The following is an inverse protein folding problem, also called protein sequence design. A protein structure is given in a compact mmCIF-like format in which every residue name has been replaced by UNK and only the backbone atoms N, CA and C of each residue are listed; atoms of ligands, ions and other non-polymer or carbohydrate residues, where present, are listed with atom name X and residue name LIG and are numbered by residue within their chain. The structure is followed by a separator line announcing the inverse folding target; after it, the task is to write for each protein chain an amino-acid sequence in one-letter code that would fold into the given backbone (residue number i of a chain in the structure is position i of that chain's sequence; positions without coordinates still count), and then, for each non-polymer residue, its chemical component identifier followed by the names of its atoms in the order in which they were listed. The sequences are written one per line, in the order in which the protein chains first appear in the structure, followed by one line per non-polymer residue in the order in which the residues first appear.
data_IF_741037447352
#
_entry.id   IF_741037447352
#
_cell.length_a   1.000
_cell.length_b   1.000
_cell.length_c   1.000
_cell.angle_alpha   90.00
_cell.angle_beta   90.00
_cell.angle_gamma   90.00
#
_symmetry.space_group_name_H-M   'P 1'
#
loop_
_entity.id
_entity.type
_entity.pdbx_description
1 polymer ?
#
# COMPACT_ATOMS: atom_id res chain seq x y z
N UNK A 1 5.42 11.29 -32.04
CA UNK A 1 5.37 12.42 -31.46
C UNK A 1 4.63 13.31 -31.11
N UNK A 2 3.71 13.74 -30.10
CA UNK A 2 3.00 14.87 -30.32
C UNK A 2 3.37 16.07 -29.92
N UNK A 3 3.58 16.73 -31.00
CA UNK A 3 4.11 18.32 -31.11
C UNK A 3 3.05 19.12 -30.35
N UNK A 4 3.33 19.23 -28.44
CA UNK A 4 2.98 19.92 -27.59
C UNK A 4 3.41 21.67 -27.79
N UNK A 5 3.41 22.14 -29.08
CA UNK A 5 3.93 23.35 -28.95
C UNK A 5 2.92 24.18 -28.39
N UNK A 6 3.16 24.73 -27.27
CA UNK A 6 1.96 25.57 -26.68
C UNK A 6 1.78 24.71 -25.08
N UNK A 7 1.93 23.66 -24.90
CA UNK A 7 1.63 23.52 -23.59
C UNK A 7 0.38 22.40 -23.70
N UNK A 8 0.10 22.11 -22.06
CA UNK A 8 -0.96 20.75 -22.22
C UNK A 8 -2.27 21.91 -21.92
N UNK A 9 -2.07 23.12 -21.70
CA UNK A 9 -3.26 23.92 -21.81
C UNK A 9 -4.32 24.57 -22.96
N UNK A 10 -3.44 24.08 -24.11
CA UNK A 10 -4.46 24.50 -25.51
C UNK A 10 -4.78 22.99 -25.59
N UNK A 11 -4.83 21.97 -24.80
CA UNK A 11 -5.95 20.99 -25.66
C UNK A 11 -7.34 20.77 -25.08
N UNK A 12 -8.33 20.28 -25.45
CA UNK A 12 -9.67 20.45 -24.55
C UNK A 12 -9.37 19.84 -22.96
N UNK A 13 -10.10 20.80 -21.88
CA UNK A 13 -10.05 20.50 -20.57
C UNK A 13 -9.87 18.83 -20.12
N UNK A 14 -10.65 18.21 -21.30
CA UNK A 14 -10.95 16.40 -20.48
C UNK A 14 -9.15 15.96 -21.47
N UNK A 15 -8.71 16.42 -22.64
CA UNK A 15 -7.55 16.04 -22.88
C UNK A 15 -6.31 16.44 -21.78
N UNK A 16 -6.47 17.64 -21.50
CA UNK A 16 -5.38 18.03 -20.82
C UNK A 16 -5.49 17.60 -19.34
N UNK A 17 -6.57 17.17 -18.74
CA UNK A 17 -6.39 16.48 -17.43
C UNK A 17 -6.09 14.83 -17.53
N UNK A 18 -6.88 14.35 -18.89
CA UNK A 18 -6.01 12.64 -18.95
C UNK A 18 -4.71 12.57 -19.50
N UNK A 19 -3.99 13.94 -20.14
CA UNK A 19 -2.64 13.76 -19.75
C UNK A 19 -1.71 13.91 -19.07
N UNK A 20 -2.37 15.20 -17.85
CA UNK A 20 -1.69 15.58 -16.51
C UNK A 20 -1.96 14.38 -15.34
N UNK A 21 -3.05 13.62 -15.60
CA UNK A 21 -3.38 12.06 -14.85
C UNK A 21 -2.12 11.02 -15.24
N UNK A 22 -1.90 10.79 -16.45
CA UNK A 22 -1.09 10.18 -17.18
C UNK A 22 0.41 10.57 -17.04
N UNK A 23 0.49 11.85 -16.94
CA UNK A 23 2.32 11.80 -15.93
C UNK A 23 2.31 11.74 -14.39
N UNK A 24 1.36 12.39 -14.20
CA UNK A 24 1.23 11.61 -12.72
C UNK A 24 1.38 10.53 -12.41
N UNK A 25 1.00 9.46 -12.71
CA UNK A 25 0.40 8.18 -12.76
C UNK A 25 2.00 7.95 -12.73
N UNK A 26 2.82 7.85 -13.97
CA UNK A 26 4.14 7.60 -14.00
C UNK A 26 5.05 8.02 -13.22
N UNK A 27 5.24 9.40 -12.44
CA UNK A 27 5.66 9.71 -11.41
C UNK A 27 5.40 8.80 -10.21
N UNK A 28 4.13 8.63 -10.07
CA UNK A 28 4.06 8.02 -9.20
C UNK A 28 4.11 6.57 -9.25
N UNK A 29 4.62 5.92 -10.00
CA UNK A 29 4.73 4.17 -10.79
C UNK A 29 6.51 4.54 -10.25
N UNK A 30 7.23 5.63 -11.00
CA UNK A 30 8.82 5.25 -10.76
C UNK A 30 9.02 5.87 -9.06
N UNK A 31 8.41 6.64 -8.38
CA UNK A 31 8.90 6.98 -6.90
C UNK A 31 8.21 5.94 -6.04
N UNK A 32 7.45 5.29 -6.21
CA UNK A 32 6.89 4.05 -5.14
C UNK A 32 8.21 3.22 -5.15
N UNK A 33 8.56 2.92 -6.45
CA UNK A 33 9.67 1.39 -6.46
C UNK A 33 10.79 2.06 -6.66
N UNK A 34 11.31 3.09 -6.87
CA UNK A 34 12.44 3.69 -6.21
C UNK A 34 13.06 3.95 -4.96
N UNK A 35 11.89 4.32 -4.41
CA UNK A 35 12.10 4.98 -2.93
C UNK A 35 13.03 6.87 -3.00
N UNK A 36 12.47 7.03 -4.32
CA UNK A 36 12.62 8.71 -4.89
C UNK A 36 11.56 9.76 -4.53
N UNK A 37 11.56 10.58 -4.21
CA UNK A 37 10.43 11.51 -4.01
C UNK A 37 9.50 11.80 -5.64
N UNK A 38 8.26 11.87 -6.13
CA UNK A 38 8.12 12.54 -6.80
C UNK A 38 8.68 13.80 -7.48
N UNK A 39 9.02 14.08 -8.66
CA UNK A 39 8.93 15.25 -9.51
C UNK A 39 8.07 16.37 -9.66
N UNK A 40 6.79 15.52 -10.17
CA UNK A 40 5.38 16.33 -10.19
C UNK A 40 4.60 17.12 -9.16
N UNK A 41 4.33 16.65 -8.23
CA UNK A 41 4.23 16.95 -7.14
C UNK A 41 4.50 16.79 -5.48
N UNK A 42 3.89 18.14 -4.79
CA UNK A 42 4.35 17.14 -3.37
C UNK A 42 3.51 16.28 -2.57
N UNK A 43 4.36 15.50 -1.64
CA UNK A 43 3.55 14.54 -0.84
C UNK A 43 2.85 15.48 0.26
N UNK A 44 1.87 15.41 0.52
CA UNK A 44 1.42 15.70 2.25
C UNK A 44 1.12 15.11 2.96
N UNK A 45 0.85 15.41 4.04
CA UNK A 45 0.41 13.80 5.19
C UNK A 45 -0.04 13.05 4.94
N UNK A 46 -0.55 11.79 5.26
CA UNK A 46 -1.00 11.12 5.11
C UNK A 46 -2.92 11.32 5.21
N UNK A 47 -3.35 11.29 4.05
CA UNK A 47 -5.03 11.16 4.25
C UNK A 47 -5.41 10.15 4.75
N UNK A 48 -5.79 10.07 5.86
CA UNK A 48 -6.48 9.49 6.52
C UNK A 48 -7.91 10.26 6.08
N UNK A 49 -9.04 8.87 6.04
CA UNK A 49 -10.67 9.82 5.67
C UNK A 49 -10.89 10.63 6.61
N UNK A 50 -11.91 11.60 6.16
CA UNK A 50 -12.70 12.40 7.29
C UNK A 50 -14.31 11.71 6.99
N UNK A 51 -14.81 10.95 8.38
CA UNK A 51 -16.30 10.98 8.42
C UNK A 51 -16.47 11.81 8.62
N UNK A 52 -17.18 12.74 7.98
CA UNK A 52 -17.78 14.34 8.29
C UNK A 52 -19.30 14.00 7.85
N UNK A 53 -19.91 13.10 8.96
CA UNK A 53 -21.00 13.72 9.55
C UNK A 53 -21.29 14.13 10.78
N UNK A 54 -21.09 15.10 10.67
CA UNK A 54 -20.97 16.02 11.67
C UNK A 54 -22.18 15.64 13.06
N UNK A 55 -20.86 15.36 14.31
CA UNK A 55 -21.55 15.46 15.90
C UNK A 55 -20.19 15.31 16.43
N UNK A 56 -19.87 16.15 17.60
CA UNK A 56 -18.98 16.38 18.25
C UNK A 56 -18.40 14.80 18.40
N UNK A 57 -17.38 14.45 18.24
CA UNK A 57 -16.74 13.45 18.77
C UNK A 57 -15.02 12.95 17.98
N UNK A 58 -14.33 12.64 19.47
CA UNK A 58 -12.93 11.71 18.98
C UNK A 58 -12.75 10.92 18.64
N UNK A 59 -12.56 10.64 17.09
CA UNK A 59 -12.46 9.38 16.40
C UNK A 59 -11.96 9.84 15.02
N UNK A 60 -10.49 8.62 15.00
CA UNK A 60 -9.78 8.46 13.89
C UNK A 60 -10.42 7.02 13.35
N UNK A 61 -11.19 7.25 12.09
CA UNK A 61 -11.83 5.66 11.61
C UNK A 61 -10.97 5.27 10.31
N UNK A 62 -9.85 5.55 10.17
CA UNK A 62 -8.95 5.88 8.89
C UNK A 62 -7.85 4.98 8.81
N UNK A 63 -7.95 4.36 7.45
CA UNK A 63 -6.51 3.75 6.40
C UNK A 63 -6.77 4.36 5.28
N UNK A 64 -5.40 4.57 5.24
CA UNK A 64 -5.72 4.72 3.25
C UNK A 64 -6.14 3.50 2.73
N UNK A 65 -6.38 2.72 2.70
CA UNK A 65 -6.48 1.46 2.20
C UNK A 65 -8.26 1.24 2.21
N UNK A 66 -9.12 1.76 3.23
CA UNK A 66 -10.05 2.06 3.28
C UNK A 66 -11.12 2.75 2.14
N UNK A 67 -10.36 3.49 1.13
CA UNK A 67 -10.99 3.80 -0.02
C UNK A 67 -11.66 2.45 -0.70
N UNK A 68 -12.11 1.62 -0.37
CA UNK A 68 -13.56 1.26 -1.15
C UNK A 68 -14.64 1.74 -0.68
N UNK A 69 -14.73 2.90 -2.04
CA UNK A 69 -15.03 3.85 -2.08
C UNK A 69 -16.42 2.98 -2.81
N UNK A 70 -17.19 2.04 -2.17
CA UNK A 70 -18.63 1.69 -2.47
C UNK A 70 -18.75 0.50 -1.69
N UNK A 71 -20.20 1.18 -1.39
CA UNK A 71 -21.28 0.00 -0.56
C UNK A 71 -20.63 -1.60 -0.69
N UNK A 72 -19.94 -2.07 -1.52
CA UNK A 72 -19.29 -3.42 -2.12
C UNK A 72 -18.30 -3.67 -0.58
N UNK A 73 -17.51 -3.24 0.03
CA UNK A 73 -16.93 -3.75 1.42
C UNK A 73 -17.63 -4.40 2.86
N UNK A 74 -19.03 -4.10 2.26
CA UNK A 74 -20.20 -4.86 3.39
C UNK A 74 -20.61 -6.27 2.38
N UNK A 75 -20.00 -6.48 0.77
CA UNK A 75 -19.87 -7.82 0.68
C UNK A 75 -18.88 -8.32 1.36
N UNK A 76 -19.16 -9.50 2.19
CA UNK A 76 -17.87 -10.58 2.25
C UNK A 76 -17.32 -10.51 0.86
N UNK A 77 -16.39 -10.27 1.28
CA UNK A 77 -15.49 -10.96 0.04
C UNK A 77 -14.57 -12.16 0.64
N UNK A 78 -15.21 -13.58 0.39
CA UNK A 78 -15.22 -14.65 0.89
C UNK A 78 -13.61 -15.07 1.12
N UNK A 79 -13.36 -15.03 0.34
CA UNK A 79 -11.78 -15.67 -0.16
C UNK A 79 -10.86 -14.67 -0.03
N UNK A 80 -10.70 -13.55 1.14
CA UNK A 80 -9.89 -12.67 2.00
C UNK A 80 -10.34 -12.56 3.37
N UNK A 81 -11.24 -13.42 3.84
CA UNK A 81 -11.72 -14.18 4.88
C UNK A 81 -10.64 -14.17 5.88
N UNK A 82 -9.87 -15.26 5.77
CA UNK A 82 -8.68 -15.78 6.30
C UNK A 82 -8.07 -15.10 6.65
N UNK A 83 -7.37 -13.73 5.73
CA UNK A 83 -6.47 -12.70 5.78
C UNK A 83 -7.23 -11.47 6.68
N UNK A 84 -8.18 -11.55 6.78
CA UNK A 84 -9.31 -9.99 7.55
C UNK A 84 -8.48 -9.61 8.44
N UNK A 85 -8.17 -10.53 9.51
CA UNK A 85 -7.53 -10.27 10.89
C UNK A 85 -5.80 -9.58 10.35
N UNK A 86 -5.21 -10.06 9.57
CA UNK A 86 -3.94 -9.64 8.52
C UNK A 86 -3.94 -8.21 7.97
N UNK A 87 -4.84 -7.72 7.48
CA UNK A 87 -5.14 -6.86 6.60
C UNK A 87 -5.30 -5.64 7.50
N UNK A 88 -6.13 -6.03 8.74
CA UNK A 88 -6.58 -5.07 9.56
C UNK A 88 -5.76 -4.91 10.72
N UNK A 89 -4.94 -5.56 11.03
CA UNK A 89 -3.38 -4.83 11.72
C UNK A 89 -2.47 -4.28 10.90
N UNK A 90 -2.43 -4.46 10.30
CA UNK A 90 -1.61 -4.39 8.99
C UNK A 90 -1.61 -2.44 8.81
N UNK A 91 -2.94 -2.29 8.60
CA UNK A 91 -3.91 -0.39 8.02
C UNK A 91 -3.84 -0.32 9.84
N UNK A 92 -4.13 -1.04 10.87
CA UNK A 92 -4.06 -0.55 11.94
C UNK A 92 -2.89 0.03 12.79
N UNK A 93 -1.80 -0.35 12.24
CA UNK A 93 -0.32 -0.02 12.66
C UNK A 93 0.33 0.83 11.89
N UNK A 94 -0.53 1.15 10.41
CA UNK A 94 0.04 2.15 10.05
C UNK A 94 -0.71 3.44 9.99
N UNK A 95 -1.95 3.37 10.53
CA UNK A 95 -2.88 4.12 11.87
C UNK A 95 -2.01 4.88 13.11
N UNK A 96 -1.45 3.91 13.55
CA UNK A 96 -0.76 4.11 14.74
C UNK A 96 0.54 5.09 14.83
N UNK A 97 1.66 4.66 13.47
CA UNK A 97 2.14 5.37 13.31
C UNK A 97 1.92 6.90 12.31
N UNK A 98 0.74 7.36 12.11
CA UNK A 98 0.55 8.59 12.04
C UNK A 98 -0.37 8.92 13.17
N UNK A 99 -0.60 8.86 14.13
CA UNK A 99 -1.37 9.40 15.38
C UNK A 99 0.74 9.15 15.98
N UNK A 100 1.34 8.45 16.27
CA UNK A 100 2.99 8.88 16.79
C UNK A 100 3.56 9.84 15.76
N UNK A 101 3.20 10.38 14.64
CA UNK A 101 4.31 11.38 14.17
C UNK A 101 2.97 12.68 14.01
N UNK A 102 1.76 12.46 14.57
CA UNK A 102 1.10 14.06 14.34
C UNK A 102 0.25 14.33 15.64
N UNK A 103 -0.10 13.71 16.65
CA UNK A 103 -0.28 13.76 17.64
C UNK A 103 -0.03 12.80 18.62
N UNK A 104 1.38 13.59 19.15
CA UNK A 104 2.15 12.72 20.51
C UNK A 104 1.72 12.82 21.53
N UNK A 105 0.75 13.48 22.05
CA UNK A 105 -0.30 13.31 23.33
C UNK A 105 -0.88 12.42 23.26
N UNK A 106 -1.94 12.12 22.18
CA UNK A 106 -2.68 10.45 22.25
C UNK A 106 -1.55 9.46 21.79
N UNK A 107 -0.49 9.34 21.08
CA UNK A 107 0.11 8.48 21.28
C UNK A 107 0.84 7.94 22.60
N UNK A 108 1.29 9.01 23.47
CA UNK A 108 2.10 8.88 24.64
C UNK A 108 1.11 7.97 25.89
N UNK A 109 -0.40 8.93 25.59
CA UNK A 109 -1.13 8.03 26.61
C UNK A 109 -1.77 6.51 25.78
N UNK A 110 -1.86 6.33 24.77
CA UNK A 110 -1.97 4.93 24.58
C UNK A 110 -0.77 4.13 24.06
N UNK A 111 0.41 4.24 24.29
CA UNK A 111 1.49 3.45 24.23
C UNK A 111 1.52 2.52 24.36
N UNK A 112 1.23 2.20 25.62
CA UNK A 112 0.84 0.32 26.44
C UNK A 112 -0.20 0.18 25.53
N UNK A 113 -1.01 0.53 24.73
CA UNK A 113 -2.18 -0.13 23.53
C UNK A 113 -1.60 -0.38 22.56
N UNK A 114 -0.92 0.46 21.72
CA UNK A 114 0.11 0.39 20.83
C UNK A 114 1.85 -0.66 20.20
N UNK A 115 1.81 -1.00 21.67
CA UNK A 115 2.54 -2.01 21.81
C UNK A 115 1.96 -3.42 21.96
N UNK A 116 0.72 -3.58 22.83
CA UNK A 116 -0.25 -4.79 22.74
C UNK A 116 -0.27 -5.07 21.15
N UNK A 117 -0.90 -4.08 20.32
CA UNK A 117 -1.59 -4.26 18.67
C UNK A 117 -0.25 -5.01 17.95
N UNK A 118 0.77 -4.39 18.78
CA UNK A 118 2.24 -4.71 17.82
C UNK A 118 2.42 -6.29 17.83
N UNK A 119 2.16 -6.30 19.15
CA UNK A 119 2.96 -7.64 19.55
C UNK A 119 1.80 -8.53 19.07
N UNK A 120 0.79 -8.27 19.27
CA UNK A 120 -0.13 -9.18 18.29
C UNK A 120 -0.57 -9.30 17.11
N UNK A 121 -0.10 -8.02 16.39
CA UNK A 121 0.49 -8.31 15.09
C UNK A 121 1.48 -9.30 14.76
N UNK A 122 1.90 -8.96 15.37
CA UNK A 122 3.85 -9.76 14.99
C UNK A 122 3.44 -11.22 15.48
N UNK A 123 2.76 -11.93 16.26
CA UNK A 123 2.62 -13.15 16.59
C UNK A 123 1.35 -13.64 15.45
N UNK A 124 0.51 -12.69 14.61
CA UNK A 124 -0.34 -13.47 13.97
C UNK A 124 0.32 -13.45 12.36
N UNK A 125 1.55 -12.63 11.92
CA UNK A 125 1.52 -13.06 10.94
C UNK A 125 3.24 -13.82 11.05
N UNK A 126 3.52 -14.23 12.01
CA UNK A 126 4.18 -15.29 12.26
C UNK A 126 4.44 -16.77 12.45
N UNK A 127 2.55 -16.66 12.63
CA UNK A 127 2.12 -18.08 12.15
C UNK A 127 2.36 -18.62 11.12
N UNK A 128 3.07 -19.76 11.00
CA UNK A 128 3.82 -20.11 9.77
C UNK A 128 2.42 -20.54 8.84
N UNK A 129 2.24 -20.57 7.94
CA UNK A 129 1.51 -21.78 6.70
C UNK A 129 2.00 -22.90 6.92
N UNK A 130 1.21 -23.95 7.34
CA UNK A 130 1.70 -25.24 7.33
C UNK A 130 3.27 -26.02 6.32
N UNK A 131 3.25 -25.13 5.13
CA UNK A 131 4.49 -25.09 4.07
C UNK A 131 5.10 -24.95 4.09
N UNK A 132 6.16 -25.55 3.62
CA UNK A 132 8.01 -24.99 4.00
C UNK A 132 8.41 -23.83 3.11
N UNK A 133 9.68 -23.20 3.47
CA UNK A 133 9.69 -22.07 2.87
C UNK A 133 9.80 -22.24 1.29
N UNK A 134 9.64 -23.48 0.46
CA UNK A 134 9.91 -23.66 -1.11
C UNK A 134 8.62 -24.39 -1.86
N UNK A 135 7.45 -24.60 -0.77
CA UNK A 135 6.37 -24.73 -1.12
C UNK A 135 4.97 -23.61 -1.43
N UNK A 136 4.88 -23.15 -2.59
CA UNK A 136 3.53 -22.52 -3.10
C UNK A 136 2.57 -23.18 -2.81
N UNK A 137 1.54 -22.67 -1.78
CA UNK A 137 0.29 -23.41 -1.75
C UNK A 137 -0.35 -23.74 -3.25
N UNK A 138 -1.26 -24.97 -2.75
CA UNK A 138 -2.10 -25.49 -4.44
C UNK A 138 -3.21 -24.70 -4.29
N UNK A 139 -4.15 -24.24 -3.39
CA UNK A 139 -4.97 -23.18 -3.85
C UNK A 139 -4.59 -21.88 -3.65
N UNK A 140 -5.60 -21.12 -4.73
CA UNK A 140 -5.61 -19.85 -4.55
C UNK A 140 -5.53 -19.13 -3.50
N UNK A 141 -6.67 -19.15 -2.62
CA UNK A 141 -7.18 -18.91 -1.07
C UNK A 141 -5.77 -18.49 -0.77
N UNK A 142 -5.07 -19.81 -0.46
CA UNK A 142 -3.94 -20.25 0.27
C UNK A 142 -2.73 -19.11 0.21
N UNK A 143 -2.69 -19.43 -1.40
CA UNK A 143 -1.75 -18.48 -1.92
C UNK A 143 -1.67 -16.76 -1.79
N UNK A 144 -3.05 -16.75 -1.48
CA UNK A 144 -3.23 -15.12 -1.50
C UNK A 144 -2.94 -14.53 0.19
N UNK A 145 -3.39 -15.61 0.98
CA UNK A 145 -2.87 -15.47 2.37
C UNK A 145 -1.73 -15.72 2.94
N UNK A 146 -1.23 -16.05 1.85
CA UNK A 146 0.80 -16.31 1.84
C UNK A 146 1.22 -14.77 1.24
N UNK A 147 0.53 -14.61 0.12
CA UNK A 147 0.74 -12.91 -0.20
C UNK A 147 0.87 -12.11 0.87
N UNK A 148 -0.69 -12.12 1.36
CA UNK A 148 -1.09 -11.06 2.33
C UNK A 148 -0.06 -10.94 3.84
N UNK A 149 0.43 -12.34 4.06
CA UNK A 149 1.34 -12.59 5.13
C UNK A 149 2.69 -11.68 4.53
N UNK A 150 3.19 -12.03 3.72
CA UNK A 150 4.53 -11.17 3.36
C UNK A 150 4.59 -10.21 3.13
N UNK A 151 3.70 -8.97 2.47
CA UNK A 151 3.57 -7.72 2.73
C UNK A 151 3.19 -7.51 3.80
N UNK A 152 2.26 -8.07 4.65
CA UNK A 152 2.28 -7.85 5.50
C UNK A 152 3.47 -7.43 6.82
N UNK A 153 4.30 -8.48 6.99
CA UNK A 153 5.60 -8.68 7.24
C UNK A 153 6.29 -7.67 6.73
N UNK A 154 6.73 -7.49 5.54
CA UNK A 154 7.28 -6.26 5.20
C UNK A 154 6.67 -5.17 5.85
N UNK A 155 5.53 -4.80 6.00
CA UNK A 155 5.07 -3.47 5.84
C UNK A 155 4.69 -3.46 7.54
N UNK A 156 4.78 -4.26 8.27
CA UNK A 156 5.24 -4.25 9.67
C UNK A 156 6.22 -3.96 10.41
N UNK A 157 7.50 -4.22 9.48
CA UNK A 157 8.90 -3.85 9.68
C UNK A 157 9.17 -2.25 9.17
N UNK A 158 8.63 -1.76 8.18
CA UNK A 158 8.17 -0.31 7.65
C UNK A 158 7.54 0.49 8.77
N UNK A 159 6.71 0.03 8.87
CA UNK A 159 5.44 0.86 10.31
C UNK A 159 5.51 0.66 11.81
N UNK A 160 6.32 -0.07 12.18
CA UNK A 160 6.62 -0.65 13.94
C UNK A 160 8.04 -0.28 14.16
N UNK A 161 8.68 -0.63 13.27
CA UNK A 161 10.15 -0.62 13.44
C UNK A 161 10.83 0.33 12.59
N UNK A 162 10.00 0.68 11.59
CA UNK A 162 10.86 2.06 11.38
C UNK A 162 11.73 1.94 10.07
N UNK A 163 11.79 0.36 9.80
CA UNK A 163 12.84 -0.39 8.83
C UNK A 163 12.20 0.21 6.97
N UNK A 164 13.32 0.64 6.45
CA UNK A 164 13.33 0.71 4.82
C UNK A 164 12.29 -0.30 3.98
N UNK A 165 11.75 -0.11 3.24
CA UNK A 165 11.31 -1.63 2.50
C UNK A 165 11.96 -2.11 1.70
N UNK A 166 13.09 -1.42 0.86
CA UNK A 166 14.40 -1.75 0.51
C UNK A 166 15.39 -2.68 1.60
N UNK A 167 15.22 -2.77 2.99
CA UNK A 167 16.29 -2.81 3.50
C UNK A 167 16.38 -4.56 3.01
N UNK A 168 17.58 -5.35 3.95
CA UNK A 168 17.74 -6.55 3.57
C UNK A 168 16.97 -7.50 3.95
N UNK A 169 16.48 -7.12 5.32
CA UNK A 169 15.76 -7.84 6.11
C UNK A 169 14.31 -8.17 5.45
N UNK A 170 13.60 -7.36 4.59
CA UNK A 170 13.06 -7.67 3.99
C UNK A 170 12.91 -8.55 2.40
N UNK A 171 14.03 -9.04 1.92
CA UNK A 171 14.85 -9.43 0.38
C UNK A 171 13.79 -11.15 0.58
N UNK A 172 13.74 -11.64 1.32
CA UNK A 172 13.36 -12.83 1.40
C UNK A 172 11.71 -13.45 1.13
N UNK A 173 11.27 -12.26 2.00
CA UNK A 173 9.72 -11.72 1.89
C UNK A 173 9.23 -11.81 0.50
N UNK A 174 10.10 -10.67 0.33
CA UNK A 174 9.87 -10.05 -1.14
C UNK A 174 10.08 -10.92 -2.55
N UNK A 175 11.02 -12.16 -2.45
CA UNK A 175 11.65 -13.15 -3.51
C UNK A 175 10.24 -13.96 -3.46
N UNK A 176 10.04 -14.39 -2.37
CA UNK A 176 8.53 -15.22 -1.78
C UNK A 176 7.21 -14.61 -2.41
N UNK A 177 7.22 -13.44 -2.17
CA UNK A 177 6.32 -12.62 -2.46
C UNK A 177 5.81 -12.10 -3.94
N UNK A 178 6.78 -12.42 -4.56
CA UNK A 178 7.29 -12.31 -6.05
C UNK A 178 7.00 -13.55 -6.75
N UNK A 179 7.66 -14.65 -6.28
CA UNK A 179 6.89 -16.10 -6.14
C UNK A 179 5.36 -16.46 -6.45
N UNK A 180 4.82 -15.90 -5.39
CA UNK A 180 3.22 -16.57 -5.12
C UNK A 180 2.69 -15.66 -6.10
N UNK A 181 3.08 -14.43 -5.77
CA UNK A 181 1.88 -13.52 -6.75
C UNK A 181 1.67 -13.74 -8.44
N UNK A 182 2.93 -14.55 -9.05
CA UNK A 182 3.29 -15.20 -10.16
C UNK A 182 1.82 -16.85 -10.38
N UNK A 183 2.00 -17.15 -9.56
CA UNK A 183 0.85 -18.09 -9.42
C UNK A 183 -0.35 -17.86 -8.95
N UNK A 184 -1.03 -16.46 -8.39
CA UNK A 184 -2.51 -16.23 -8.16
C UNK A 184 -3.11 -15.84 -9.91
N UNK A 185 -3.98 -16.51 -10.03
CA UNK A 185 -5.11 -15.81 -11.50
C UNK A 185 -5.14 -14.26 -11.12
N UNK A 186 -4.88 -13.49 -11.81
CA UNK A 186 -5.26 -11.78 -12.22
C UNK A 186 -6.75 -11.73 -12.07
N UNK A 187 -7.69 -12.82 -12.17
CA UNK A 187 -9.42 -12.09 -12.27
C UNK A 187 -9.55 -12.17 -10.74
N UNK A 188 -8.82 -13.16 -9.76
CA UNK A 188 -8.69 -12.68 -8.65
C UNK A 188 -8.88 -11.08 -7.96
N UNK A 189 -7.76 -10.24 -8.50
CA UNK A 189 -7.29 -9.15 -7.65
C UNK A 189 -8.58 -8.17 -8.51
N UNK A 190 -9.57 -8.77 -9.10
CA UNK A 190 -10.42 -7.71 -10.09
C UNK A 190 -11.13 -7.63 -8.77
N UNK A 191 -11.79 -8.26 -7.33
CA UNK A 191 -12.66 -7.69 -6.51
C UNK A 191 -11.88 -7.51 -5.41
N UNK A 192 -10.70 -7.45 -5.31
CA UNK A 192 -10.08 -6.97 -4.24
C UNK A 192 -8.46 -5.87 -4.40
N UNK A 193 -8.71 -4.98 -5.88
CA UNK A 193 -7.74 -4.35 -6.44
C UNK A 193 -6.61 -3.47 -5.68
N UNK A 194 -7.64 -2.73 -4.42
CA UNK A 194 -6.80 -1.81 -3.56
C UNK A 194 -5.90 -2.97 -2.37
N UNK A 195 -6.18 -4.33 -1.91
CA UNK A 195 -5.37 -4.86 -1.60
C UNK A 195 -4.40 -5.33 -2.19
N UNK A 196 -4.50 -5.73 -3.87
CA UNK A 196 -3.22 -5.94 -4.70
C UNK A 196 -2.87 -4.66 -4.83
N UNK A 197 -3.31 -3.93 -4.86
CA UNK A 197 -2.34 -2.05 -4.99
C UNK A 197 -1.68 -2.11 -4.38
N UNK A 198 -1.73 -2.66 -2.34
CA UNK A 198 -1.31 -2.59 -1.69
C UNK A 198 -0.06 -3.42 -1.28
N UNK A 199 -0.05 -4.80 -1.48
CA UNK A 199 0.72 -5.83 -1.90
C UNK A 199 1.78 -5.79 -2.95
N UNK A 200 1.17 -5.07 -3.99
CA UNK A 200 2.02 -4.60 -5.39
C UNK A 200 3.18 -3.63 -4.77
N UNK A 201 2.45 -2.44 -4.28
CA UNK A 201 3.54 -0.89 -3.28
C UNK A 201 4.37 -1.64 -2.30
N UNK A 202 4.25 -2.35 -1.17
CA UNK A 202 4.67 -2.88 -0.43
C UNK A 202 6.14 -3.92 -1.22
N UNK A 203 5.75 -4.81 -1.94
CA UNK A 203 6.72 -5.96 -2.66
C UNK A 203 7.73 -4.75 -3.18
N UNK A 204 7.03 -3.56 -4.55
CA UNK A 204 7.63 -3.22 -5.26
C UNK A 204 8.66 -1.81 -5.16
N UNK A 205 8.28 -1.63 -3.75
CA UNK A 205 9.29 -0.96 -2.73
C UNK A 205 10.62 -2.02 -2.22
N UNK A 206 10.53 -2.75 -1.72
CA UNK A 206 10.88 -4.13 -0.99
C UNK A 206 12.48 -4.79 -2.09
N UNK A 207 11.98 -4.00 -3.70
CA UNK A 207 12.40 -4.87 -5.04
C UNK A 207 13.22 -3.89 -4.98
N UNK A 208 13.16 -2.79 -4.34
CA UNK A 208 14.45 -2.05 -4.96
C UNK A 208 15.57 -1.98 -4.77
N UNK A 209 16.48 -2.21 -5.68
CA UNK A 209 18.12 -3.38 -5.80
C UNK A 209 17.96 -4.32 -6.59
N UNK A 210 17.00 -5.05 -6.68
CA UNK A 210 16.57 -6.69 -7.11
C UNK A 210 16.37 -6.55 -8.89
N UNK A 211 17.02 -6.01 -9.78
CA UNK A 211 16.34 -5.90 -10.95
C UNK A 211 16.10 -7.35 -11.52
N UNK A 212 16.30 -8.25 -11.16
CA UNK A 212 15.46 -9.68 -11.32
C UNK A 212 13.98 -9.20 -11.09
N UNK A 213 13.43 -9.09 -9.92
CA UNK A 213 12.12 -9.09 -9.30
C UNK A 213 11.08 -7.83 -9.61
N UNK A 214 12.15 -6.64 -9.59
CA UNK A 214 11.68 -4.92 -9.27
C UNK A 214 10.79 -5.23 -10.96
N UNK A 215 11.07 -5.39 -12.30
CA UNK A 215 10.31 -5.21 -13.23
C UNK A 215 8.75 -6.05 -13.55
N UNK A 216 8.60 -7.03 -13.07
CA UNK A 216 7.01 -7.76 -12.39
C UNK A 216 6.25 -6.46 -11.48
N UNK A 217 6.81 -5.89 -10.43
CA UNK A 217 6.13 -5.10 -9.63
C UNK A 217 5.92 -4.00 -10.42
N UNK A 218 6.29 -3.32 -11.32
CA UNK A 218 6.26 -1.77 -11.76
C UNK A 218 5.29 -2.18 -13.04
N UNK A 219 5.56 -3.47 -13.98
CA UNK A 219 4.59 -3.70 -14.68
C UNK A 219 2.83 -3.79 -13.90
N UNK A 220 3.00 -4.81 -13.19
CA UNK A 220 1.46 -5.00 -12.28
C UNK A 220 0.71 -3.66 -11.85
N UNK A 221 1.69 -2.95 -11.27
CA UNK A 221 1.59 -1.73 -10.73
C UNK A 221 0.98 -0.30 -11.87
N UNK A 222 2.12 -0.62 -13.00
CA UNK A 222 1.53 0.22 -14.16
C UNK A 222 -0.13 -0.46 -14.55
N UNK A 223 -0.20 -1.54 -14.43
CA UNK A 223 -1.21 -2.64 -15.47
C UNK A 223 -2.47 -1.80 -14.63
N UNK A 224 -2.26 -1.89 -13.23
CA UNK A 224 -3.64 -1.86 -12.23
C UNK A 224 -3.71 -0.10 -12.28
N UNK A 225 -2.81 0.73 -12.57
CA UNK A 225 -2.58 2.27 -12.14
C UNK A 225 -3.30 2.72 -13.81
N UNK A 226 -3.48 2.00 -14.97
CA UNK A 226 -4.06 2.26 -16.14
C UNK A 226 -5.50 2.01 -16.36
N UNK A 227 -5.91 0.19 -15.51
CA UNK A 227 -6.69 0.25 -15.78
C UNK A 227 -7.71 0.47 -14.86
N UNK A 228 -7.79 0.86 -13.46
CA UNK A 228 -8.54 1.28 -12.19
C UNK A 228 -7.98 2.55 -11.99
N UNK A 229 -6.63 2.88 -11.73
CA UNK A 229 -5.91 4.47 -11.16
C UNK A 229 -7.20 5.22 -12.55
N UNK A 230 -7.40 5.09 -13.78
CA UNK A 230 -7.76 5.97 -14.56
C UNK A 230 -9.43 5.93 -14.50
N UNK A 231 -10.18 4.86 -13.62
CA UNK A 231 -11.62 4.69 -13.64
C UNK A 231 -11.63 5.17 -12.33
N UNK A 232 -10.76 5.19 -10.99
CA UNK A 232 -11.25 5.44 -9.39
C UNK A 232 -9.53 6.41 -9.39
N UNK A 233 -9.98 7.19 -10.36
CA UNK A 233 -8.04 8.32 -9.85
C UNK A 233 -8.25 8.77 -8.37
N UNK A 234 -9.13 9.26 -7.80
CA UNK A 234 -8.80 10.08 -6.60
C UNK A 234 -8.81 8.51 -5.46
N UNK A 235 -9.26 7.80 -5.59
CA UNK A 235 -9.27 6.71 -4.23
C UNK A 235 -7.60 6.08 -4.90
N UNK A 236 -7.19 5.89 -5.79
CA UNK A 236 -5.92 5.53 -6.19
C UNK A 236 -5.20 6.10 -6.33
N UNK A 237 -5.12 7.58 -6.10
CA UNK A 237 -4.01 8.69 -5.88
C UNK A 237 -3.92 8.80 -4.23
N UNK A 238 -4.60 8.65 -3.21
CA UNK A 238 -5.18 8.97 -2.35
C UNK A 238 -4.12 7.70 -1.61
N UNK A 239 -4.17 6.34 -2.10
CA UNK A 239 -3.88 4.87 -1.54
C UNK A 239 -2.05 5.55 -1.96
N UNK A 240 -1.69 5.85 -3.40
CA UNK A 240 -0.12 5.93 -3.59
C UNK A 240 0.12 7.21 -3.29
N UNK A 241 -0.36 8.35 -2.64
CA UNK A 241 -0.19 9.28 -1.97
C UNK A 241 0.47 8.55 -0.61
N UNK A 242 -0.45 8.31 0.36
CA UNK A 242 -0.04 7.35 1.81
C UNK A 242 0.98 6.51 1.21
N UNK A 243 1.31 5.95 0.76
CA UNK A 243 2.34 5.00 0.50
C UNK A 243 3.83 5.38 0.60
N UNK A 244 3.83 7.18 -0.38
CA UNK A 244 4.42 7.93 -0.84
C UNK A 244 5.05 8.41 0.25
N UNK A 245 3.92 8.75 1.21
CA UNK A 245 4.32 9.46 2.16
C UNK A 245 5.11 8.49 3.02
N UNK A 246 4.68 7.45 3.36
CA UNK A 246 5.22 6.29 4.66
C UNK A 246 6.68 6.47 3.77
N UNK A 247 6.82 6.14 2.84
CA UNK A 247 8.42 6.13 2.24
C UNK A 247 9.30 7.24 2.35
N UNK A 248 8.36 8.07 2.34
CA UNK A 248 9.62 9.79 2.66
C UNK A 248 9.59 9.86 4.16
N UNK A 249 8.76 9.75 4.94
CA UNK A 249 8.48 9.70 6.38
C UNK A 249 9.73 8.36 6.71
N UNK A 250 10.15 7.81 5.96
CA UNK A 250 11.35 6.62 6.63
C UNK A 250 12.35 7.41 6.23
N UNK A 251 12.51 7.94 4.98
CA UNK A 251 13.82 8.51 4.54
C UNK A 251 14.44 9.48 4.83
N UNK A 252 13.38 9.83 6.03
CA UNK A 252 13.38 11.54 6.79
C UNK A 252 13.01 11.31 7.92
N UNK A 253 13.44 10.34 8.95
CA UNK A 253 12.42 10.20 9.98
C UNK A 253 12.53 11.66 11.31
N UNK A 254 11.61 11.77 11.47
CA UNK A 254 11.32 13.29 12.35
C UNK A 254 12.57 12.82 13.30
N UNK A 255 13.25 14.10 13.27
CA UNK A 255 14.78 14.06 15.11
C UNK A 255 13.54 14.53 16.21
N UNK A 256 14.03 13.12 16.98
CA UNK A 256 13.27 12.64 18.12
C UNK A 256 14.03 13.68 19.39
#
# INVERSE_FOLDING_TARGET
MIELRGGINNLSSDQGQHLSEMALLQDMMHASCSNIPPMMFDIYGPVLRDIRMNHIERWYPQSPLRVLNDSDFARDIPVLQSSFCILKDAFDNLEMLCIEAFDTDTATEESDVFKSRRENFWARIMQAPETGPDQIPPTTEKKVELAVRLAARIHFRATASRTQHDDAVNADDMVQLHAVLRKIDLGFWKVAHYVYLWILLTGGAASNGHAEHRPYFVSEIMRLGLGIGLFDWRSFRQIMGNFLWLQQFLRCPPKR
#
